data_IF_017403689172
#
_entry.id   IF_017403689172
#
_cell.length_a   1.000
_cell.length_b   1.000
_cell.length_c   1.000
_cell.angle_alpha   90.00
_cell.angle_beta   90.00
_cell.angle_gamma   90.00
#
_symmetry.space_group_name_H-M   'P 1'
#
loop_
_entity.id
_entity.type
_entity.pdbx_description
1 polymer ?
#
# COMPACT_ATOMS: atom_id res chain seq x y z
N UNK A 1 19.46 8.92 -1.59
CA UNK A 1 18.25 8.58 -2.33
C UNK A 1 17.46 7.47 -1.78
N UNK A 2 16.23 7.96 -2.20
CA UNK A 2 15.56 6.71 -0.97
C UNK A 2 15.54 5.53 -1.92
N UNK A 3 15.46 4.76 -0.53
CA UNK A 3 15.49 2.99 -0.35
C UNK A 3 14.20 2.53 -1.99
N UNK A 4 15.00 2.09 -2.66
CA UNK A 4 14.13 1.04 -3.68
C UNK A 4 13.50 -0.20 -3.35
N UNK A 5 12.95 -1.08 -3.94
CA UNK A 5 12.03 -1.85 -3.43
C UNK A 5 13.33 -3.47 -3.50
N UNK A 6 14.34 -3.01 -3.88
CA UNK A 6 15.28 -4.11 -3.83
C UNK A 6 16.63 -3.77 -2.89
N UNK A 7 16.41 -2.98 -2.33
CA UNK A 7 17.23 -2.40 -0.95
C UNK A 7 16.35 -2.96 0.25
N UNK A 8 15.01 -3.15 0.34
CA UNK A 8 14.03 -3.32 1.46
C UNK A 8 14.29 -5.50 0.93
N UNK A 9 14.09 -5.76 -0.35
CA UNK A 9 14.98 -7.05 -0.28
C UNK A 9 16.15 -7.61 0.44
N UNK A 10 17.20 -6.90 0.14
CA UNK A 10 18.44 -7.08 0.61
C UNK A 10 18.26 -6.62 2.29
N UNK A 11 17.64 -5.77 2.66
CA UNK A 11 17.26 -5.77 3.91
C UNK A 11 16.73 -7.26 5.11
N UNK A 12 15.77 -7.59 4.37
CA UNK A 12 14.88 -9.24 3.83
C UNK A 12 16.07 -10.13 4.47
N UNK A 13 17.10 -9.95 3.54
CA UNK A 13 18.02 -11.31 3.29
C UNK A 13 19.30 -11.13 4.06
N UNK A 14 19.51 -9.64 4.83
CA UNK A 14 20.18 -9.76 5.81
C UNK A 14 19.97 -9.91 7.42
N UNK A 15 18.57 -10.23 6.84
CA UNK A 15 17.69 -10.38 8.26
C UNK A 15 17.59 -9.35 9.36
N UNK A 16 17.20 -8.12 8.17
CA UNK A 16 17.43 -7.06 9.09
C UNK A 16 16.16 -6.49 8.81
N UNK A 17 15.20 -5.88 10.17
CA UNK A 17 14.05 -5.48 10.26
C UNK A 17 13.84 -4.18 9.44
N UNK A 18 12.88 -4.10 9.32
CA UNK A 18 12.18 -2.46 8.49
C UNK A 18 11.28 -2.14 9.50
N UNK A 19 11.72 -0.86 9.30
CA UNK A 19 11.02 0.03 10.13
C UNK A 19 9.99 0.70 9.05
N UNK A 20 8.59 0.45 9.01
CA UNK A 20 7.32 0.99 8.03
C UNK A 20 6.56 1.98 9.02
N UNK A 21 6.38 3.08 8.89
CA UNK A 21 5.79 4.17 9.61
C UNK A 21 4.16 5.02 8.28
N UNK A 22 3.39 5.91 8.89
CA UNK A 22 2.74 6.32 8.04
C UNK A 22 2.82 7.65 8.05
N UNK A 23 2.60 8.83 7.11
CA UNK A 23 2.87 9.97 6.90
C UNK A 23 1.21 10.93 6.05
N UNK A 24 1.31 11.70 6.14
CA UNK A 24 0.39 12.39 5.42
C UNK A 24 0.84 13.68 5.36
N UNK A 25 1.89 14.22 5.64
CA UNK A 25 2.27 15.84 5.12
C UNK A 25 3.27 15.94 5.51
N UNK A 26 4.24 17.18 4.51
CA UNK A 26 5.55 16.76 4.60
C UNK A 26 6.43 17.64 5.96
N UNK A 27 5.53 17.64 6.91
CA UNK A 27 6.19 18.21 8.30
C UNK A 27 6.51 16.61 9.15
N UNK A 28 5.43 15.93 9.32
CA UNK A 28 5.88 14.74 9.91
C UNK A 28 6.46 13.80 8.72
N UNK A 29 6.74 14.05 7.36
CA UNK A 29 7.31 12.70 6.80
C UNK A 29 8.77 13.70 6.56
N UNK A 30 9.14 14.48 6.89
CA UNK A 30 10.21 15.17 7.27
C UNK A 30 10.80 14.77 8.34
N UNK A 31 10.63 14.88 9.21
CA UNK A 31 10.80 14.23 10.67
C UNK A 31 11.09 12.82 10.79
N UNK A 32 10.10 11.76 10.36
CA UNK A 32 10.03 10.25 10.79
C UNK A 32 11.15 10.01 9.43
N UNK A 33 11.60 10.08 8.43
CA UNK A 33 12.78 9.74 7.42
C UNK A 33 13.65 9.43 7.61
N UNK A 34 14.62 9.46 9.35
CA UNK A 34 15.45 9.64 9.00
C UNK A 34 15.17 8.74 10.40
N UNK A 35 13.87 7.75 10.45
CA UNK A 35 13.80 6.47 11.82
C UNK A 35 13.45 5.58 11.57
N UNK A 36 13.09 5.04 9.91
CA UNK A 36 12.19 4.57 9.16
C UNK A 36 12.82 3.95 7.89
N UNK A 37 12.43 2.92 7.42
CA UNK A 37 12.86 2.66 6.50
C UNK A 37 11.63 2.41 5.20
N UNK A 38 10.74 2.64 5.59
CA UNK A 38 9.19 2.73 4.42
C UNK A 38 8.34 3.73 5.36
N UNK A 39 7.60 4.62 4.33
CA UNK A 39 6.66 5.58 4.76
C UNK A 39 5.50 5.37 3.92
N UNK A 40 4.58 4.77 4.62
CA UNK A 40 2.97 4.92 3.74
C UNK A 40 2.29 6.40 3.77
N UNK A 41 1.79 6.89 2.91
CA UNK A 41 0.68 6.87 2.67
C UNK A 41 -0.56 6.40 2.31
N UNK A 42 -1.04 6.20 3.96
CA UNK A 42 -2.12 5.56 3.71
C UNK A 42 -3.53 5.85 3.12
N UNK A 43 -4.53 5.26 2.35
CA UNK A 43 -6.17 6.00 2.47
C UNK A 43 -6.78 5.98 3.83
N UNK A 44 -6.32 5.57 5.03
CA UNK A 44 -6.39 5.78 6.04
C UNK A 44 -6.47 6.97 6.69
N UNK A 45 -5.91 8.19 5.86
CA UNK A 45 -5.70 9.69 5.41
C UNK A 45 -7.56 10.24 5.92
N UNK A 46 -8.28 9.43 5.07
CA UNK A 46 -9.88 9.54 5.46
C UNK A 46 -9.88 9.35 6.94
N UNK A 47 -10.04 8.80 7.70
CA UNK A 47 -9.90 8.49 9.50
C UNK A 47 -9.69 9.38 9.97
N UNK A 48 -8.02 9.71 9.77
CA UNK A 48 -6.69 10.14 10.79
C UNK A 48 -6.75 11.48 10.34
N UNK A 49 -7.03 12.20 8.90
CA UNK A 49 -7.12 13.53 8.56
C UNK A 49 -7.83 14.01 8.61
N UNK A 50 -9.30 13.37 7.67
CA UNK A 50 -10.82 14.17 6.92
C UNK A 50 -11.55 14.08 8.27
N UNK A 51 -11.29 13.04 9.16
CA UNK A 51 -12.26 12.61 10.23
C UNK A 51 -13.35 12.14 9.74
N UNK A 52 -13.16 11.18 7.82
CA UNK A 52 -14.40 10.08 7.78
C UNK A 52 -14.26 8.99 8.39
N UNK A 53 -15.65 8.16 8.74
CA UNK A 53 -15.60 6.64 9.81
C UNK A 53 -14.91 5.65 8.93
N UNK A 54 -14.93 5.78 7.50
CA UNK A 54 -14.08 4.85 6.69
C UNK A 54 -13.29 5.42 5.43
N UNK A 55 -12.30 4.40 4.76
CA UNK A 55 -11.75 4.73 4.10
C UNK A 55 -12.48 5.00 2.22
N UNK A 56 -13.49 4.64 2.25
CA UNK A 56 -14.16 4.23 1.14
C UNK A 56 -14.67 5.71 0.71
N UNK A 57 -14.66 6.46 1.54
CA UNK A 57 -14.42 8.09 0.61
C UNK A 57 -13.35 9.06 -0.46
N UNK A 58 -12.10 8.05 0.03
CA UNK A 58 -10.54 8.53 -0.70
C UNK A 58 -10.79 8.58 -2.27
N UNK A 59 -10.36 9.85 -2.27
CA UNK A 59 -9.69 9.63 -3.99
C UNK A 59 -8.70 9.15 -4.27
N UNK A 60 -8.39 9.03 -5.22
CA UNK A 60 -6.88 9.27 -6.26
C UNK A 60 -6.46 10.57 -5.98
N UNK A 61 -7.02 11.64 -5.90
CA UNK A 61 -6.38 12.62 -6.38
C UNK A 61 -6.45 13.44 -4.62
N UNK A 62 -6.86 12.70 -3.72
CA UNK A 62 -6.92 12.84 -2.30
C UNK A 62 -5.26 12.28 -2.20
N UNK A 63 -4.84 11.03 -2.43
CA UNK A 63 -4.10 10.48 -2.65
C UNK A 63 -2.66 11.20 -3.10
N UNK A 64 -2.94 11.65 -4.19
CA UNK A 64 -1.88 12.60 -4.78
C UNK A 64 -1.64 13.88 -4.24
N UNK A 65 -2.43 14.37 -3.63
CA UNK A 65 -1.68 15.30 -3.18
C UNK A 65 -1.35 15.21 -1.36
N UNK A 66 -1.78 14.40 -0.77
CA UNK A 66 -0.90 13.94 0.52
C UNK A 66 0.71 13.54 0.34
N UNK A 67 0.51 12.77 -0.97
CA UNK A 67 1.63 12.13 -1.34
C UNK A 67 2.82 12.69 -1.82
N UNK A 68 2.34 14.05 -3.01
CA UNK A 68 3.28 14.92 -2.62
C UNK A 68 3.44 16.04 -1.70
N UNK A 69 2.84 15.97 -1.01
CA UNK A 69 3.11 16.75 0.50
C UNK A 69 4.33 15.79 1.26
N UNK A 70 3.95 14.53 1.51
CA UNK A 70 5.13 13.63 1.84
C UNK A 70 6.39 13.55 1.05
N UNK A 71 6.07 13.31 -0.37
CA UNK A 71 7.02 13.31 -1.18
C UNK A 71 8.04 14.40 -1.35
N UNK A 72 7.99 15.17 -0.68
CA UNK A 72 8.94 16.85 -0.71
C UNK A 72 10.04 16.52 1.00
N UNK A 73 9.02 15.69 1.65
CA UNK A 73 9.63 15.29 3.08
C UNK A 73 10.78 14.37 3.16
N UNK A 74 10.57 13.00 2.42
CA UNK A 74 10.98 11.64 2.23
C UNK A 74 12.28 12.06 1.26
N UNK A 75 13.58 11.86 1.89
CA UNK A 75 14.82 11.24 0.86
C UNK A 75 15.14 10.04 1.12
N UNK A 76 14.85 9.74 2.19
CA UNK A 76 15.75 8.17 2.74
C UNK A 76 14.87 6.77 2.36
N UNK A 77 13.56 7.17 3.16
CA UNK A 77 13.04 6.01 3.71
C UNK A 77 11.99 5.51 2.17
N UNK A 78 11.76 4.25 1.62
CA UNK A 78 11.06 3.79 0.44
C UNK A 78 9.64 4.56 0.54
N UNK A 79 8.73 5.34 -0.73
CA UNK A 79 7.87 6.11 -0.31
C UNK A 79 6.66 4.77 -1.04
N UNK A 80 5.66 4.60 -0.13
CA UNK A 80 4.48 3.77 -0.97
C UNK A 80 3.30 4.42 -0.92
N UNK A 81 2.50 4.81 -2.20
CA UNK A 81 1.19 5.37 -1.63
C UNK A 81 0.08 4.32 -2.07
N UNK A 82 -0.75 4.30 -1.09
CA UNK A 82 -2.13 3.61 -1.47
C UNK A 82 -3.08 3.71 -2.73
N UNK A 83 -3.67 2.76 -3.30
CA UNK A 83 -4.77 3.26 -4.10
C UNK A 83 -5.80 2.83 -3.33
N UNK A 84 -6.53 4.24 -3.11
CA UNK A 84 -8.07 4.08 -2.52
C UNK A 84 -9.20 2.99 -3.10
N UNK A 85 -10.17 3.23 -3.18
CA UNK A 85 -11.26 2.16 -3.04
C UNK A 85 -11.88 2.67 -4.57
N UNK A 86 -12.48 1.62 -5.15
CA UNK A 86 -12.45 1.63 -6.90
C UNK A 86 -11.24 2.12 -7.06
N UNK A 87 -10.84 2.42 -7.19
CA UNK A 87 -9.51 3.37 -8.21
C UNK A 87 -8.58 1.97 -8.81
N UNK A 88 -8.87 0.59 -8.36
CA UNK A 88 -8.29 -0.50 -9.03
C UNK A 88 -9.13 -1.81 -9.37
N UNK A 89 -10.12 -1.93 -8.29
CA UNK A 89 -11.18 -2.94 -8.76
C UNK A 89 -12.24 -3.67 -9.96
N UNK A 90 -12.10 -2.38 -10.39
CA UNK A 90 -12.95 -1.99 -11.72
C UNK A 90 -12.31 -2.91 -12.90
N UNK A 91 -10.91 -2.78 -13.39
CA UNK A 91 -10.04 -3.52 -14.16
C UNK A 91 -8.94 -2.86 -14.14
N UNK A 92 -7.38 -4.23 -14.39
CA UNK A 92 -6.43 -3.72 -14.63
C UNK A 92 -6.17 -3.09 -15.15
N UNK A 93 -6.72 -2.76 -16.61
CA UNK A 93 -6.42 -1.24 -16.79
C UNK A 93 -6.48 0.09 -16.36
N UNK A 94 -7.72 0.59 -15.50
CA UNK A 94 -7.73 1.20 -14.73
C UNK A 94 -7.07 1.34 -13.36
N UNK A 95 -6.30 0.23 -12.87
CA UNK A 95 -5.71 0.22 -11.92
C UNK A 95 -4.67 0.37 -12.71
N UNK A 96 -3.73 0.05 -13.42
CA UNK A 96 -2.67 1.06 -14.53
C UNK A 96 -2.27 2.26 -14.67
N UNK A 97 -3.98 2.79 -15.09
CA UNK A 97 -3.62 4.15 -15.11
C UNK A 97 -3.35 4.89 -13.74
N UNK A 98 -4.30 4.36 -13.26
CA UNK A 98 -4.37 4.97 -11.68
C UNK A 98 -3.19 4.92 -10.91
N UNK A 99 -2.05 4.24 -11.48
CA UNK A 99 -1.15 4.06 -9.96
C UNK A 99 0.01 4.61 -10.78
N UNK A 100 -0.02 4.62 -11.97
CA UNK A 100 0.24 5.38 -13.00
C UNK A 100 0.26 7.10 -13.21
N UNK A 101 -1.12 7.44 -12.68
CA UNK A 101 -1.19 8.90 -12.05
C UNK A 101 -0.09 9.18 -10.94
N UNK A 102 -0.82 8.40 -9.94
CA UNK A 102 0.15 8.55 -8.81
C UNK A 102 1.87 8.47 -8.50
N UNK A 103 2.16 7.56 -9.32
CA UNK A 103 3.92 6.99 -9.36
C UNK A 103 4.06 8.55 -10.06
N UNK A 104 3.60 9.26 -10.71
CA UNK A 104 4.16 10.25 -12.11
C UNK A 104 4.10 11.62 -11.29
N UNK A 105 3.07 11.56 -10.45
CA UNK A 105 2.63 12.86 -9.73
C UNK A 105 3.92 13.14 -8.40
N UNK A 106 3.86 11.98 -7.82
CA UNK A 106 4.66 12.09 -6.42
C UNK A 106 5.85 11.50 -5.93
N UNK A 107 6.21 10.42 -7.53
CA UNK A 107 7.47 10.21 -7.54
C UNK A 107 7.48 8.98 -5.80
N UNK A 108 6.72 8.37 -5.76
CA UNK A 108 6.81 7.14 -5.19
C UNK A 108 7.07 6.16 -6.00
N UNK A 109 7.92 5.05 -4.94
CA UNK A 109 8.98 3.95 -5.54
C UNK A 109 7.83 2.54 -5.41
N UNK A 110 6.64 2.96 -5.10
CA UNK A 110 5.51 1.89 -5.00
C UNK A 110 3.87 2.69 -4.56
N UNK A 111 2.93 1.48 -4.89
CA UNK A 111 1.53 1.89 -4.65
C UNK A 111 1.20 0.19 -3.84
N UNK A 112 0.20 0.57 -2.95
CA UNK A 112 -0.18 -0.05 -2.06
C UNK A 112 -2.04 -0.88 -2.78
N UNK A 113 -1.94 -1.94 -2.54
CA UNK A 113 -3.71 -2.32 -2.93
C UNK A 113 -3.85 -3.39 -2.43
N UNK A 114 -5.31 -3.49 -1.17
CA UNK A 114 -5.92 -4.39 -0.59
C UNK A 114 -6.13 -5.62 -2.11
N UNK A 115 -6.09 -6.70 -1.38
CA UNK A 115 -6.17 -7.69 -2.44
C UNK A 115 -6.97 -8.86 -2.12
N UNK A 116 -7.56 -9.46 -3.28
CA UNK A 116 -8.38 -10.65 -3.23
C UNK A 116 -7.81 -12.04 -4.45
N UNK A 117 -8.17 -12.73 -4.72
CA UNK A 117 -7.59 -13.67 -5.56
C UNK A 117 -8.12 -12.72 -7.14
N UNK A 118 -9.46 -12.50 -7.12
CA UNK A 118 -9.86 -11.39 -8.38
C UNK A 118 -8.63 -10.17 -8.85
N UNK A 119 -7.66 -9.67 -7.88
CA UNK A 119 -7.00 -8.82 -8.01
C UNK A 119 -5.40 -9.23 -8.47
N UNK A 120 -5.51 -10.41 -8.25
CA UNK A 120 -3.82 -10.85 -8.48
C UNK A 120 -3.38 -10.75 -10.01
N UNK A 121 -4.66 -10.80 -10.80
CA UNK A 121 -4.02 -10.52 -12.29
C UNK A 121 -3.50 -8.47 -12.67
N UNK A 122 -4.53 -7.88 -11.41
CA UNK A 122 -4.40 -6.79 -11.17
C UNK A 122 -2.18 -6.86 -10.91
N UNK A 123 -2.44 -7.30 -9.88
CA UNK A 123 -0.93 -7.55 -9.24
C UNK A 123 -0.01 -7.56 -10.55
N UNK A 124 0.08 -8.65 -10.96
CA UNK A 124 0.81 -9.15 -12.28
C UNK A 124 0.85 -8.01 -13.64
N UNK A 125 -0.38 -7.45 -13.94
CA UNK A 125 -0.28 -5.93 -14.98
C UNK A 125 0.60 -5.03 -14.07
N UNK A 126 0.28 -4.76 -13.32
CA UNK A 126 1.38 -3.44 -12.51
C UNK A 126 2.77 -3.76 -12.58
N UNK A 127 2.81 -4.51 -12.21
CA UNK A 127 4.72 -5.27 -12.07
C UNK A 127 5.42 -5.60 -13.69
N UNK A 128 4.54 -5.91 -14.05
CA UNK A 128 4.77 -6.39 -15.34
C UNK A 128 4.85 -4.48 -16.60
N UNK A 129 4.56 -3.57 -15.89
CA UNK A 129 4.34 -2.59 -16.23
C UNK A 129 5.21 -1.57 -15.59
N UNK A 130 6.15 -2.20 -14.42
CA UNK A 130 7.85 -1.80 -13.85
C UNK A 130 6.58 -1.08 -13.10
N UNK A 131 5.96 -1.11 -12.23
CA UNK A 131 5.23 -0.29 -11.23
C UNK A 131 5.41 -1.70 -9.70
N UNK A 132 5.88 -1.34 -8.93
CA UNK A 132 6.60 -1.95 -7.75
C UNK A 132 4.85 -2.28 -6.70
N UNK A 133 4.51 -2.97 -6.53
CA UNK A 133 3.05 -3.31 -5.80
C UNK A 133 3.70 -4.24 -4.14
N UNK A 134 2.90 -3.38 -3.24
CA UNK A 134 2.56 -3.81 -2.17
C UNK A 134 1.49 -4.50 -1.81
N UNK A 135 0.99 -5.80 -1.65
CA UNK A 135 -0.22 -6.25 -1.35
C UNK A 135 -0.20 -6.33 -0.07
N UNK A 136 -1.57 -5.81 0.17
CA UNK A 136 -2.38 -6.02 1.46
C UNK A 136 -3.26 -6.82 1.75
N UNK A 137 -2.97 -7.45 2.70
CA UNK A 137 -3.73 -8.54 3.42
C UNK A 137 -4.42 -8.76 4.73
N UNK A 138 -5.09 -9.20 4.93
CA UNK A 138 -6.02 -9.79 6.48
C UNK A 138 -6.60 -8.43 6.40
N UNK A 139 -7.10 -7.45 7.99
CA UNK A 139 -7.95 -6.71 7.96
C UNK A 139 -7.54 -5.54 6.61
N UNK A 140 -8.75 -5.65 5.93
CA UNK A 140 -8.65 -4.89 4.81
C UNK A 140 -9.51 -3.75 4.76
N UNK A 141 -9.56 -2.27 4.92
CA UNK A 141 -10.03 -1.00 5.07
C UNK A 141 -11.33 -0.71 4.52
N UNK A 142 -10.81 -1.00 2.68
CA UNK A 142 -11.57 -0.75 2.14
C UNK A 142 -12.95 -1.72 1.99
N UNK A 143 -12.58 -2.84 2.51
CA UNK A 143 -13.91 -3.80 2.94
C UNK A 143 -14.24 -3.85 4.06
N UNK A 144 -14.47 -2.82 4.48
CA UNK A 144 -15.63 -2.55 5.94
C UNK A 144 -16.94 -2.97 5.44
N UNK A 145 -17.58 -2.65 4.60
CA UNK A 145 -18.93 -2.84 4.25
C UNK A 145 -19.23 -4.51 4.46
N UNK A 146 -18.32 -5.52 3.88
CA UNK A 146 -18.32 -6.63 3.97
C UNK A 146 -17.98 -7.22 5.53
N UNK A 147 -17.18 -6.56 5.88
CA UNK A 147 -16.34 -6.99 7.59
C UNK A 147 -17.80 -7.18 7.79
N UNK A 148 -18.39 -5.89 7.88
CA UNK A 148 -19.30 -5.06 8.95
C UNK A 148 -18.71 -4.26 10.20
N UNK A 149 -17.68 -3.59 9.69
CA UNK A 149 -16.76 -2.32 10.71
C UNK A 149 -15.41 -3.43 10.35
N UNK A 150 -14.36 -2.13 11.31
CA UNK A 150 -12.79 -3.05 11.01
C UNK A 150 -12.95 -4.09 12.22
N UNK A 151 -12.68 -5.45 11.25
CA UNK A 151 -13.26 -7.01 12.21
C UNK A 151 -11.57 -7.52 12.30
N UNK A 152 -11.04 -7.44 13.13
CA UNK A 152 -9.41 -8.77 13.33
C UNK A 152 -10.07 -10.14 12.39
N UNK A 153 -9.01 -9.88 11.58
CA UNK A 153 -8.83 -11.24 10.56
C UNK A 153 -8.03 -12.14 11.00
N UNK A 154 -7.97 -13.63 10.61
CA UNK A 154 -7.21 -14.68 10.82
C UNK A 154 -7.68 -15.70 12.51
N UNK A 155 -8.61 -14.93 12.59
CA UNK A 155 -8.74 -15.55 14.13
C UNK A 155 -9.25 -17.16 13.84
N UNK A 156 -9.53 -17.50 12.63
CA UNK A 156 -9.78 -19.32 12.16
C UNK A 156 -8.57 -19.99 11.32
N UNK A 157 -9.07 -21.19 11.88
CA UNK A 157 -7.87 -21.95 10.66
C UNK A 157 -7.71 -22.04 9.27
N UNK A 158 -8.60 -21.48 8.74
CA UNK A 158 -9.31 -21.54 7.30
C UNK A 158 -8.93 -20.21 7.14
N UNK A 159 -9.42 -19.44 8.06
CA UNK A 159 -9.33 -17.82 7.58
C UNK A 159 -7.51 -17.32 7.61
N UNK A 160 -6.94 -17.58 8.26
CA UNK A 160 -5.13 -18.00 8.13
C UNK A 160 -5.04 -18.95 6.43
N UNK A 161 -4.79 -20.16 6.45
CA UNK A 161 -4.79 -20.31 5.44
C UNK A 161 -5.03 -19.65 4.28
N UNK A 162 -6.43 -19.08 4.10
CA UNK A 162 -6.85 -17.86 3.04
C UNK A 162 -5.88 -17.07 2.99
N UNK A 163 -5.66 -15.86 4.07
CA UNK A 163 -4.55 -15.18 4.24
C UNK A 163 -3.13 -15.45 3.57
N UNK A 164 -2.72 -17.02 4.34
CA UNK A 164 -1.60 -17.26 3.91
C UNK A 164 -1.49 -17.76 2.37
N UNK A 165 -2.54 -18.34 1.51
CA UNK A 165 -2.55 -18.70 0.55
C UNK A 165 -2.28 -17.62 -0.87
N UNK A 166 -2.96 -16.19 -0.24
CA UNK A 166 -3.55 -15.39 -0.76
C UNK A 166 -2.55 -14.24 -0.86
N UNK A 167 -1.19 -14.45 0.26
CA UNK A 167 0.29 -13.67 0.36
C UNK A 167 1.13 -14.43 -0.90
N UNK A 168 0.95 -16.13 -0.96
CA UNK A 168 1.82 -16.63 -1.74
C UNK A 168 1.92 -16.44 -3.35
N UNK A 169 0.67 -16.29 -3.48
CA UNK A 169 0.05 -15.79 -4.83
C UNK A 169 0.28 -14.59 -5.36
N UNK A 170 0.45 -13.14 -4.58
CA UNK A 170 0.24 -12.60 -4.38
C UNK A 170 1.88 -12.12 -4.79
N UNK A 171 3.14 -13.36 -4.21
CA UNK A 171 4.57 -12.93 -4.57
C UNK A 171 4.55 -13.47 -5.84
N UNK A 172 4.17 -14.52 -5.91
CA UNK A 172 4.00 -15.41 -6.85
C UNK A 172 3.84 -14.53 -8.43
N UNK A 173 2.91 -13.75 -8.32
CA UNK A 173 2.74 -12.42 -9.38
C UNK A 173 2.89 -11.77 -9.31
N UNK A 174 4.29 -10.96 -8.41
CA UNK A 174 5.06 -9.85 -8.55
C UNK A 174 4.80 -8.96 -7.39
N UNK A 175 4.37 -9.07 -6.40
CA UNK A 175 4.10 -8.21 -5.40
C UNK A 175 5.47 -8.13 -4.91
N UNK A 176 6.03 -7.48 -4.73
CA UNK A 176 7.10 -6.61 -3.75
C UNK A 176 7.26 -7.00 -2.34
N UNK A 177 6.28 -6.30 -1.87
CA UNK A 177 6.12 -6.49 0.04
C UNK A 177 4.71 -6.88 -0.21
N UNK A 178 4.57 -7.58 1.12
CA UNK A 178 3.43 -8.18 1.08
C UNK A 178 2.77 -7.16 3.03
N UNK A 179 1.97 -6.55 2.82
CA UNK A 179 1.65 -6.32 4.33
C UNK A 179 0.16 -7.37 4.90
N UNK A 180 0.40 -7.63 6.17
CA UNK A 180 -0.41 -8.39 6.80
C UNK A 180 -0.79 -7.29 7.99
N UNK A 181 -2.21 -7.13 8.28
CA UNK A 181 -3.14 -6.65 8.81
C UNK A 181 -4.10 -7.41 9.53
N UNK A 182 -4.21 -7.12 10.80
CA UNK A 182 -5.12 -8.12 11.53
C UNK A 182 -5.46 -7.77 13.15
#
# INVERSE_FOLDING_TARGET
>A
MRKSVQDLQSMKSNKERIVALTAYDFQTASIIDSYCDFILVGDSLGNVFKGEETTLGVTVDDMIYHGLSVSRGVKNAHLCIDMPFMSYQSSSAEALKNAGRIIKATKAQSVKLEISFDTIPTIQKLANAGIPVVAHVGLCPQSYNVYGGYKKQGKTKTNQDYILTLSKEAEKNGASVVVIEG
#
